data_IF_456953396867
#
_entry.id   IF_456953396867
#
_cell.length_a   1.000
_cell.length_b   1.000
_cell.length_c   1.000
_cell.angle_alpha   90.00
_cell.angle_beta   90.00
_cell.angle_gamma   90.00
#
_symmetry.space_group_name_H-M   'P 1'
#
loop_
_entity.id
_entity.type
_entity.pdbx_description
1 polymer ?
#
# COMPACT_ATOMS: atom_id res chain seq x y z
N UNK A 1 -25.28 -1.63 22.27
CA UNK A 1 -24.11 -2.96 22.23
C UNK A 1 -23.32 -2.25 20.51
N UNK A 2 -22.62 -1.65 19.88
CA UNK A 2 -22.37 -1.63 19.14
C UNK A 2 -21.04 -3.02 18.73
N UNK A 3 -21.46 -4.07 17.97
CA UNK A 3 -20.83 -5.08 17.58
C UNK A 3 -20.11 -4.70 15.92
N UNK A 4 -20.06 -3.42 16.28
CA UNK A 4 -19.19 -2.92 14.78
C UNK A 4 -18.12 -2.27 14.87
N UNK A 5 -16.93 -2.00 14.13
CA UNK A 5 -16.04 -1.39 14.27
C UNK A 5 -15.28 -0.70 13.38
N UNK A 6 -14.73 0.24 12.58
CA UNK A 6 -13.22 0.42 12.03
C UNK A 6 -11.65 0.79 13.08
N UNK A 7 -10.90 0.13 12.67
CA UNK A 7 -9.94 0.28 12.98
C UNK A 7 -8.69 1.04 12.75
N UNK A 8 -8.41 2.37 12.68
CA UNK A 8 -7.92 3.45 11.79
C UNK A 8 -6.00 3.06 12.44
N UNK A 9 -5.62 2.05 11.95
CA UNK A 9 -4.32 1.71 12.99
C UNK A 9 -2.84 1.61 11.70
N UNK A 10 -1.90 2.32 11.89
CA UNK A 10 -0.87 2.44 11.40
C UNK A 10 -0.09 1.22 10.48
N UNK A 11 0.52 1.24 9.67
CA UNK A 11 0.85 0.19 9.52
C UNK A 11 2.13 -0.42 9.92
N UNK A 12 2.31 -1.78 10.22
CA UNK A 12 2.86 -2.12 11.51
C UNK A 12 2.81 -2.35 12.59
N UNK A 13 1.77 -1.68 13.25
CA UNK A 13 0.97 -1.55 14.94
C UNK A 13 0.66 -2.50 15.33
N UNK A 14 0.64 -3.91 14.47
CA UNK A 14 -0.56 -5.12 15.01
C UNK A 14 -1.61 -4.99 14.21
N UNK A 15 -2.28 -4.42 13.38
CA UNK A 15 -3.99 -4.60 12.95
C UNK A 15 -4.29 -6.04 13.06
N UNK A 16 -3.82 -6.87 12.51
CA UNK A 16 -4.40 -8.82 12.74
C UNK A 16 -3.94 -9.15 13.76
N UNK A 17 -2.76 -8.79 14.26
CA UNK A 17 -2.91 -9.54 15.86
C UNK A 17 -4.42 -8.70 16.92
N UNK A 18 -4.50 -7.41 16.77
CA UNK A 18 -5.54 -7.00 17.50
C UNK A 18 -6.63 -7.73 17.06
N UNK A 19 -7.03 -7.79 15.58
CA UNK A 19 -8.59 -7.92 14.88
C UNK A 19 -8.64 -10.10 15.89
N UNK A 20 -7.67 -10.33 15.44
CA UNK A 20 -7.70 -11.88 16.20
C UNK A 20 -7.65 -12.51 17.77
N UNK A 21 -7.32 -10.74 18.06
CA UNK A 21 -7.54 -10.81 19.58
C UNK A 21 -9.26 -10.90 20.13
N UNK A 22 -9.63 -9.82 19.11
CA UNK A 22 -11.37 -9.85 19.59
C UNK A 22 -11.85 -11.13 19.03
N UNK A 23 -11.17 -11.70 18.19
CA UNK A 23 -11.86 -13.10 17.77
C UNK A 23 -11.05 -13.97 18.96
N UNK A 24 -10.54 -13.88 19.85
CA UNK A 24 -10.09 -14.77 20.85
C UNK A 24 -11.15 -14.39 22.53
N UNK A 25 -11.29 -13.29 22.17
CA UNK A 25 -12.28 -12.92 23.11
C UNK A 25 -13.64 -13.23 23.18
N UNK A 26 -14.01 -13.48 22.05
CA UNK A 26 -15.50 -13.88 21.23
C UNK A 26 -15.58 -15.70 22.03
N UNK A 27 -14.16 -16.42 21.14
CA UNK A 27 -14.00 -17.64 21.75
C UNK A 27 -14.32 -17.97 23.19
N UNK A 28 -13.47 -17.06 24.35
CA UNK A 28 -13.24 -17.18 25.71
C UNK A 28 -14.91 -17.40 26.47
N UNK A 29 -16.17 -16.36 25.47
CA UNK A 29 -17.00 -15.94 26.09
C UNK A 29 -18.28 -17.58 24.99
N UNK A 30 -17.66 -17.82 24.20
CA UNK A 30 -18.96 -18.65 23.34
C UNK A 30 -18.58 -19.96 23.11
N UNK A 31 -17.06 -20.59 23.44
CA UNK A 31 -16.53 -21.77 23.26
C UNK A 31 -16.64 -22.05 22.32
N UNK A 32 -16.48 -21.50 20.98
CA UNK A 32 -16.39 -21.63 19.46
C UNK A 32 -16.01 -20.04 18.97
N UNK A 33 -15.21 -20.24 18.01
CA UNK A 33 -14.99 -18.78 17.05
C UNK A 33 -15.20 -19.11 15.61
N UNK A 34 -15.92 -18.19 14.83
CA UNK A 34 -16.61 -18.38 13.67
C UNK A 34 -16.39 -17.19 12.68
N UNK A 35 -15.39 -16.80 12.09
CA UNK A 35 -14.74 -16.04 11.14
C UNK A 35 -14.69 -15.70 9.58
N UNK A 36 -15.07 -15.14 8.89
CA UNK A 36 -15.31 -14.16 7.52
C UNK A 36 -13.90 -13.51 7.57
N UNK A 37 -12.58 -13.62 7.03
CA UNK A 37 -11.65 -12.68 7.15
C UNK A 37 -11.88 -12.06 5.28
N UNK A 38 -11.50 -10.89 4.61
CA UNK A 38 -11.79 -10.25 3.50
C UNK A 38 -10.18 -9.59 4.15
N UNK A 39 -9.57 -10.14 2.08
CA UNK A 39 -7.87 -9.64 2.18
C UNK A 39 -8.28 -8.76 0.66
N UNK A 40 -7.31 -7.95 0.38
CA UNK A 40 -6.91 -7.60 -0.72
C UNK A 40 -6.48 -8.62 -1.58
N UNK A 41 -5.22 -9.64 -1.39
CA UNK A 41 -3.99 -10.24 -2.25
C UNK A 41 -4.28 -11.80 -1.88
N UNK A 42 -3.76 -12.94 -2.95
CA UNK A 42 -3.34 -13.88 -2.33
C UNK A 42 -2.83 -14.53 -1.30
N UNK A 43 -1.79 -13.44 -1.28
CA UNK A 43 -0.03 -13.45 -0.39
C UNK A 43 -0.95 -13.09 0.85
N UNK A 44 -1.68 -11.74 1.06
CA UNK A 44 -2.40 -11.90 2.22
C UNK A 44 -3.27 -13.22 2.74
N UNK A 45 -3.75 -13.91 2.13
CA UNK A 45 -4.27 -14.75 2.72
C UNK A 45 -3.41 -16.37 3.41
N UNK A 46 -2.54 -16.19 2.88
CA UNK A 46 -1.27 -17.32 3.34
C UNK A 46 -0.86 -16.88 4.60
N UNK A 47 -0.88 -15.01 4.37
CA UNK A 47 0.06 -14.83 5.96
C UNK A 47 -1.17 -14.42 6.85
N UNK A 48 -2.89 -14.63 6.75
CA UNK A 48 -3.36 -14.30 7.59
C UNK A 48 -3.94 -15.88 8.30
N UNK A 49 -3.27 -16.86 7.25
CA UNK A 49 -3.67 -17.79 7.80
C UNK A 49 -2.40 -18.83 9.17
N UNK A 50 -1.48 -17.77 8.89
CA UNK A 50 0.24 -18.31 9.80
C UNK A 50 -0.24 -17.43 10.72
N UNK A 51 -0.94 -15.99 10.47
CA UNK A 51 -1.00 -15.58 12.04
C UNK A 51 -2.23 -16.75 13.08
N UNK A 52 -3.52 -16.77 12.20
CA UNK A 52 -4.55 -17.97 12.61
C UNK A 52 -3.92 -18.70 13.53
N UNK A 53 -2.76 -19.51 12.63
CA UNK A 53 -1.85 -21.01 13.75
C UNK A 53 -1.72 -20.37 14.78
N UNK A 54 -0.98 -18.94 14.81
CA UNK A 54 -0.42 -18.78 16.62
C UNK A 54 -1.09 -18.62 17.40
N UNK A 55 -2.77 -18.18 16.99
CA UNK A 55 -3.65 -18.07 18.32
C UNK A 55 -4.45 -19.68 18.37
N UNK A 56 -3.16 -20.26 17.67
CA UNK A 56 -4.17 -21.85 17.85
C UNK A 56 -5.27 -22.60 17.03
N UNK A 57 -6.09 -20.87 15.88
CA UNK A 57 -6.84 -21.19 15.49
C UNK A 57 -6.67 -22.18 13.97
N UNK A 58 -7.19 -23.33 14.12
CA UNK A 58 -6.72 -24.45 13.18
C UNK A 58 -7.73 -24.73 11.82
N UNK A 59 -8.93 -24.34 12.34
CA UNK A 59 -9.34 -25.02 11.09
C UNK A 59 -9.91 -23.46 10.07
N UNK A 60 -8.77 -23.56 9.08
CA UNK A 60 -9.24 -22.60 8.26
C UNK A 60 -9.50 -22.57 6.78
N UNK A 61 -10.53 -22.24 6.21
CA UNK A 61 -10.44 -22.63 5.05
C UNK A 61 -10.07 -21.52 3.69
N UNK A 62 -9.63 -21.92 3.02
CA UNK A 62 -9.10 -20.56 1.85
C UNK A 62 -10.16 -20.41 0.79
N UNK A 63 -10.60 -19.57 0.60
CA UNK A 63 -11.80 -18.94 -0.65
C UNK A 63 -10.59 -18.00 -1.34
N UNK A 64 -9.53 -18.54 -2.80
CA UNK A 64 -9.48 -17.90 -3.28
C UNK A 64 -8.94 -18.95 -4.67
N UNK A 65 -8.58 -18.05 -5.59
CA UNK A 65 -8.24 -19.06 -7.37
C UNK A 65 -7.16 -19.62 -7.07
N UNK A 66 -6.24 -19.49 -6.28
CA UNK A 66 -5.02 -20.16 -5.94
C UNK A 66 -5.44 -22.14 -5.19
N UNK A 67 -6.30 -22.18 -4.97
CA UNK A 67 -6.64 -23.48 -3.87
C UNK A 67 -8.32 -23.82 -4.77
N UNK A 68 -8.51 -25.03 -4.49
CA UNK A 68 -9.50 -25.93 -5.30
C UNK A 68 -10.11 -26.60 -3.77
N UNK A 69 -11.26 -27.30 -4.12
CA UNK A 69 -12.39 -28.11 -2.92
C UNK A 69 -12.64 -27.28 -1.65
N UNK A 70 -12.61 -25.58 -1.60
CA UNK A 70 -13.08 -25.10 -0.81
C UNK A 70 -14.60 -25.05 -0.85
N UNK A 71 -15.22 -25.32 -1.95
CA UNK A 71 -16.56 -25.26 -2.13
C UNK A 71 -17.17 -26.57 -1.04
N UNK A 72 -16.46 -27.81 -0.95
CA UNK A 72 -17.21 -28.93 -0.58
C UNK A 72 -17.21 -28.74 0.87
N UNK A 73 -16.18 -27.92 1.52
CA UNK A 73 -15.61 -27.82 2.99
C UNK A 73 -16.82 -26.53 4.03
N UNK A 74 -17.26 -25.47 2.37
CA UNK A 74 -17.93 -24.62 2.43
C UNK A 74 -19.08 -25.40 3.10
N UNK A 75 -19.90 -25.84 1.60
CA UNK A 75 -20.98 -26.71 1.56
C UNK A 75 -21.20 -27.78 3.53
N UNK A 76 -20.46 -28.08 3.71
CA UNK A 76 -20.21 -29.11 4.51
C UNK A 76 -20.66 -28.13 6.03
N UNK A 77 -20.23 -26.90 6.18
CA UNK A 77 -19.74 -25.57 7.03
C UNK A 77 -21.69 -25.22 6.99
N UNK A 78 -21.76 -25.02 5.74
CA UNK A 78 -23.70 -24.43 5.99
C UNK A 78 -24.61 -25.75 6.33
N UNK A 79 -23.98 -26.69 5.79
CA UNK A 79 -25.35 -28.05 5.89
C UNK A 79 -24.93 -28.07 7.34
N UNK A 80 -23.95 -28.14 8.27
CA UNK A 80 -24.27 -28.25 10.16
C UNK A 80 -25.02 -27.09 10.48
N UNK A 81 -24.22 -25.39 10.23
CA UNK A 81 -24.74 -24.81 10.74
C UNK A 81 -26.85 -24.33 10.28
N UNK A 82 -27.38 -25.15 9.31
CA UNK A 82 -28.61 -24.81 8.77
C UNK A 82 -29.27 -26.18 10.17
N UNK A 83 -28.87 -27.08 10.66
CA UNK A 83 -29.00 -28.52 10.78
C UNK A 83 -28.84 -28.42 12.51
N UNK A 84 -27.95 -27.23 13.02
CA UNK A 84 -27.90 -26.99 14.30
C UNK A 84 -27.50 -25.93 14.44
N UNK A 85 -28.09 -25.10 14.54
CA UNK A 85 -27.68 -23.21 15.02
C UNK A 85 -27.21 -23.31 15.84
N UNK A 86 -27.12 -24.03 16.89
CA UNK A 86 -26.29 -23.87 18.22
C UNK A 86 -24.96 -24.32 18.47
N UNK A 87 -24.73 -25.15 17.01
CA UNK A 87 -23.49 -25.83 16.95
C UNK A 87 -22.08 -25.09 17.00
N UNK A 88 -21.03 -25.79 18.04
CA UNK A 88 -20.07 -24.91 18.52
C UNK A 88 -18.74 -24.97 17.56
N UNK A 89 -18.81 -25.74 16.47
CA UNK A 89 -17.90 -25.73 15.70
C UNK A 89 -17.52 -24.38 15.18
N UNK A 90 -15.66 -24.34 15.26
CA UNK A 90 -14.92 -23.27 15.15
C UNK A 90 -14.41 -23.61 13.81
N UNK A 91 -14.54 -22.52 13.24
CA UNK A 91 -14.44 -22.19 11.98
C UNK A 91 -13.63 -21.19 11.68
N UNK A 92 -12.75 -20.62 10.49
CA UNK A 92 -12.11 -18.85 9.62
C UNK A 92 -12.10 -19.51 8.50
N UNK A 93 -12.99 -18.47 7.75
CA UNK A 93 -12.72 -18.50 6.26
C UNK A 93 -12.28 -17.00 5.80
N UNK A 94 -11.03 -17.57 4.70
CA UNK A 94 -10.20 -16.32 4.38
C UNK A 94 -10.32 -16.12 3.07
N UNK A 95 -11.28 -15.12 2.85
CA UNK A 95 -11.59 -14.77 0.92
C UNK A 95 -10.60 -13.71 0.66
N UNK A 96 -10.41 -13.60 -0.72
CA UNK A 96 -10.00 -12.48 -1.23
C UNK A 96 -11.09 -11.86 -1.63
N UNK A 97 -11.05 -10.14 -1.54
CA UNK A 97 -12.11 -9.34 -2.02
C UNK A 97 -12.47 -9.55 -3.86
N UNK A 98 -12.08 -9.92 -4.37
CA UNK A 98 -11.93 -10.49 -5.87
C UNK A 98 -12.64 -11.91 -5.66
N UNK A 99 -12.29 -12.54 -5.03
CA UNK A 99 -13.55 -14.23 -4.60
C UNK A 99 -14.88 -13.96 -4.04
N UNK A 100 -14.60 -13.38 -2.97
CA UNK A 100 -16.07 -12.64 -2.47
C UNK A 100 -17.07 -12.09 -2.64
N UNK A 101 -16.64 -11.20 -3.74
CA UNK A 101 -17.56 -10.10 -4.85
C UNK A 101 -18.24 -11.68 -6.35
N UNK A 102 -17.75 -12.01 -6.16
CA UNK A 102 -18.00 -13.43 -7.01
C UNK A 102 -19.93 -13.85 -7.14
N UNK A 103 -20.60 -13.63 -7.91
CA UNK A 103 -22.09 -14.01 -7.30
C UNK A 103 -22.28 -14.85 -6.20
N UNK A 104 -22.16 -16.47 -7.04
CA UNK A 104 -21.99 -17.68 -6.60
C UNK A 104 -21.30 -18.00 -5.21
N UNK A 105 -19.99 -17.26 -4.72
CA UNK A 105 -19.50 -17.27 -3.77
C UNK A 105 -19.95 -16.35 -2.44
N UNK A 106 -20.21 -15.75 -3.67
CA UNK A 106 -20.96 -13.72 -2.73
C UNK A 106 -22.25 -14.42 -2.17
N UNK A 107 -23.32 -15.45 -2.61
CA UNK A 107 -24.46 -15.70 -2.51
C UNK A 107 -24.16 -17.17 -1.08
N UNK A 108 -23.34 -18.11 -1.62
CA UNK A 108 -22.59 -19.13 -0.13
C UNK A 108 -22.39 -18.67 1.09
N UNK A 109 -21.24 -17.55 0.70
CA UNK A 109 -20.89 -17.06 1.83
C UNK A 109 -21.89 -15.83 3.02
N UNK A 110 -22.59 -15.54 1.87
CA UNK A 110 -23.23 -14.49 3.01
C UNK A 110 -24.57 -15.48 3.21
N UNK A 111 -24.74 -16.61 3.37
CA UNK A 111 -25.79 -17.41 4.13
C UNK A 111 -25.16 -18.22 5.11
N UNK A 112 -24.03 -17.72 5.92
CA UNK A 112 -23.65 -18.31 7.02
C UNK A 112 -23.72 -17.16 8.10
N UNK A 113 -24.09 -17.90 9.12
CA UNK A 113 -24.24 -17.57 10.64
C UNK A 113 -24.08 -16.06 10.64
N UNK A 114 -25.36 -15.35 10.42
CA UNK A 114 -25.18 -13.32 10.81
C UNK A 114 -25.22 -12.91 11.86
N UNK A 115 -25.32 -13.79 13.25
CA UNK A 115 -25.60 -13.36 14.76
C UNK A 115 -23.74 -13.57 15.45
N UNK A 116 -23.59 -14.75 14.61
CA UNK A 116 -21.98 -15.20 15.33
C UNK A 116 -21.17 -15.04 14.37
N UNK A 117 -20.85 -15.17 13.56
CA UNK A 117 -20.19 -15.13 12.27
C UNK A 117 -19.42 -13.16 12.73
N UNK A 118 -17.68 -13.26 13.08
CA UNK A 118 -17.05 -11.83 12.88
C UNK A 118 -16.87 -11.78 11.30
N UNK A 119 -16.84 -10.67 11.00
CA UNK A 119 -16.36 -10.06 9.77
C UNK A 119 -15.39 -9.25 10.02
N UNK A 120 -14.11 -9.69 9.35
CA UNK A 120 -12.81 -8.80 9.46
C UNK A 120 -12.28 -8.73 8.22
N UNK A 121 -12.71 -7.01 7.78
CA UNK A 121 -12.20 -6.56 5.94
C UNK A 121 -10.63 -5.86 6.89
N UNK A 122 -9.65 -6.73 6.21
CA UNK A 122 -8.20 -6.12 6.02
C UNK A 122 -8.25 -5.33 4.62
N UNK A 123 -7.62 -4.34 4.91
CA UNK A 123 -7.79 -3.11 4.09
C UNK A 123 -9.02 -2.69 3.63
N UNK A 124 -9.52 -2.11 4.78
CA UNK A 124 -11.07 -2.18 4.78
C UNK A 124 -11.98 -0.90 3.77
N UNK A 125 -10.76 -0.18 3.47
CA UNK A 125 -10.98 1.01 2.23
C UNK A 125 -11.14 0.10 0.59
N UNK A 126 -11.33 -1.26 0.47
CA UNK A 126 -11.20 -1.60 -0.54
C UNK A 126 -12.38 -2.07 -0.64
N UNK A 127 -13.35 -2.25 0.62
CA UNK A 127 -14.85 -2.04 0.55
C UNK A 127 -15.56 -1.16 0.51
N UNK A 128 -14.76 -0.06 0.50
CA UNK A 128 -15.62 1.40 -0.26
C UNK A 128 -15.55 1.70 -1.90
N UNK A 129 -14.70 1.08 -2.50
CA UNK A 129 -14.52 0.97 -3.67
C UNK A 129 -15.82 -0.07 -4.66
N UNK A 130 -15.78 0.54 -5.75
CA UNK A 130 -16.61 -0.37 -7.14
C UNK A 130 -17.97 -1.07 -6.86
N UNK A 131 -17.72 -2.70 -7.24
CA UNK A 131 -18.40 -3.46 -6.96
C UNK A 131 -18.86 -4.10 -5.74
N UNK A 132 -17.91 -4.15 -4.85
CA UNK A 132 -18.10 -3.98 -3.24
C UNK A 132 -19.35 -2.95 -2.58
N UNK A 133 -18.90 -2.26 -2.93
CA UNK A 133 -20.15 -0.61 -2.56
C UNK A 133 -21.29 -1.41 -3.21
N UNK A 134 -21.29 -1.12 -4.13
CA UNK A 134 -22.91 -2.01 -4.10
C UNK A 134 -23.59 -2.72 -3.82
N UNK A 135 -22.97 -3.99 -2.86
CA UNK A 135 -23.32 -5.13 -2.31
C UNK A 135 -22.98 -5.18 -0.55
N UNK A 136 -22.49 -3.54 -0.50
CA UNK A 136 -22.72 -3.14 1.40
C UNK A 136 -23.85 -3.70 1.96
N UNK A 137 -25.14 -3.44 1.58
CA UNK A 137 -26.04 -3.14 1.91
C UNK A 137 -26.89 -4.66 2.11
N UNK A 138 -26.26 -5.80 1.31
CA UNK A 138 -26.71 -7.05 1.61
C UNK A 138 -25.84 -7.87 2.19
N UNK A 139 -24.74 -7.31 2.80
CA UNK A 139 -23.60 -8.06 3.33
C UNK A 139 -24.45 -8.21 5.12
N UNK A 140 -25.23 -8.74 5.71
CA UNK A 140 -26.09 -9.00 6.84
C UNK A 140 -25.58 -9.07 8.34
N UNK A 141 -24.14 -9.56 8.22
CA UNK A 141 -23.33 -10.09 9.33
C UNK A 141 -23.21 -9.06 10.39
N UNK A 142 -24.04 -8.84 11.53
CA UNK A 142 -23.43 -8.16 12.82
C UNK A 142 -22.87 -7.84 13.66
N UNK A 143 -21.64 -8.30 13.23
CA UNK A 143 -19.94 -8.02 13.75
C UNK A 143 -19.31 -7.87 13.01
N UNK A 144 -18.38 -7.01 13.25
CA UNK A 144 -17.67 -6.57 11.74
C UNK A 144 -16.81 -5.73 12.59
N UNK A 145 -15.17 -5.81 12.08
CA UNK A 145 -14.27 -5.07 12.27
C UNK A 145 -13.91 -5.30 10.55
N UNK A 146 -13.40 -3.52 10.80
CA UNK A 146 -12.79 -3.13 9.29
C UNK A 146 -11.62 -2.89 10.15
N UNK A 147 -9.81 -3.00 9.28
CA UNK A 147 -9.00 -2.59 9.61
C UNK A 147 -8.14 -1.98 8.54
N UNK A 148 -8.15 -0.84 8.31
CA UNK A 148 -7.12 0.00 7.83
C UNK A 148 -5.74 1.03 8.18
N UNK A 149 -4.99 0.97 7.49
CA UNK A 149 -3.89 2.44 7.93
C UNK A 149 -4.47 3.50 7.31
N UNK A 150 -5.03 3.39 6.58
CA UNK A 150 -5.92 4.65 5.73
C UNK A 150 -7.33 4.21 5.00
N UNK A 151 -7.92 4.30 6.19
CA UNK A 151 -9.67 4.33 5.89
C UNK A 151 -10.50 4.84 4.40
N UNK A 152 -9.79 6.02 4.65
CA UNK A 152 -10.70 7.57 4.06
C UNK A 152 -9.97 7.27 2.39
N UNK A 153 -10.75 7.12 1.04
CA UNK A 153 -10.43 6.86 -0.25
C UNK A 153 -10.54 8.75 -0.55
N UNK A 154 -9.34 9.11 -1.32
CA UNK A 154 -9.54 9.94 -1.91
C UNK A 154 -10.82 10.24 -2.81
N UNK A 155 -11.38 11.75 -3.12
CA UNK A 155 -11.84 11.72 -3.75
C UNK A 155 -12.96 11.43 -4.22
N UNK A 156 -13.60 9.93 -3.20
CA UNK A 156 -14.71 9.06 -3.08
C UNK A 156 -15.15 9.72 -1.45
N UNK A 157 -15.86 10.53 -1.33
CA UNK A 157 -16.88 10.97 -0.29
C UNK A 157 -18.10 9.85 -0.26
N UNK A 158 -19.14 9.90 -1.25
CA UNK A 158 -20.19 8.54 -0.97
C UNK A 158 -19.62 7.61 -0.40
N UNK A 159 -18.39 7.12 -0.98
CA UNK A 159 -17.93 5.77 -0.13
C UNK A 159 -17.25 5.48 0.84
N UNK A 160 -16.55 6.49 1.46
CA UNK A 160 -15.99 7.18 2.65
C UNK A 160 -17.42 6.85 3.68
N UNK A 161 -18.32 7.62 3.35
CA UNK A 161 -19.93 7.38 4.35
C UNK A 161 -19.90 6.61 4.21
N UNK A 162 -20.23 5.45 3.44
CA UNK A 162 -20.99 4.52 3.15
C UNK A 162 -20.07 3.00 3.61
N UNK A 163 -19.05 3.71 3.94
CA UNK A 163 -18.05 2.95 4.62
C UNK A 163 -18.16 2.63 6.21
N UNK A 164 -17.88 4.20 6.62
CA UNK A 164 -18.39 4.85 7.96
C UNK A 164 -19.52 4.22 8.64
N UNK A 165 -20.59 4.26 7.77
CA UNK A 165 -22.17 3.60 8.10
C UNK A 165 -22.18 1.96 8.52
N UNK A 166 -21.30 1.27 7.18
CA UNK A 166 -21.41 -0.36 7.02
C UNK A 166 -20.70 -0.73 8.58
N UNK A 167 -19.39 0.22 9.22
CA UNK A 167 -19.24 -0.16 10.43
C UNK A 167 -19.14 0.27 11.86
N UNK A 168 -20.41 0.73 11.53
CA UNK A 168 -20.94 1.68 12.94
C UNK A 168 -20.42 2.94 13.23
N UNK A 169 -19.73 3.84 12.44
CA UNK A 169 -19.01 5.16 12.59
C UNK A 169 -19.94 5.69 12.59
N UNK A 170 -20.02 6.94 13.68
CA UNK A 170 -20.85 8.04 13.40
C UNK A 170 -19.82 9.45 12.60
N UNK A 171 -18.97 10.00 13.32
CA UNK A 171 -17.96 10.49 13.28
C UNK A 171 -16.69 11.02 13.48
N UNK A 172 -16.32 9.43 14.16
CA UNK A 172 -15.23 8.89 14.37
C UNK A 172 -14.74 7.26 14.33
N UNK A 173 -13.71 6.95 13.71
CA UNK A 173 -12.72 5.58 14.27
C UNK A 173 -13.37 5.18 15.30
N UNK A 174 -13.96 3.67 15.48
CA UNK A 174 -13.76 2.93 17.02
C UNK A 174 -12.49 3.27 17.51
N UNK A 175 -11.42 2.83 17.11
CA UNK A 175 -10.29 2.94 17.56
C UNK A 175 -9.08 3.78 16.49
N UNK A 176 -8.31 4.27 17.15
CA UNK A 176 -7.31 5.08 16.23
C UNK A 176 -6.04 4.66 16.94
N UNK A 177 -4.97 4.61 15.93
CA UNK A 177 -3.55 4.42 16.14
C UNK A 177 -2.84 4.55 15.52
N UNK A 178 -2.17 5.99 15.71
CA UNK A 178 -1.22 7.26 14.19
C UNK A 178 -0.15 6.55 14.68
N UNK A 179 0.71 6.84 13.08
CA UNK A 179 1.90 6.40 13.15
C UNK A 179 2.45 7.73 14.35
N UNK A 180 2.15 8.71 14.28
CA UNK A 180 3.13 9.52 15.55
C UNK A 180 2.96 8.78 17.06
N UNK A 181 1.78 8.26 17.40
CA UNK A 181 1.33 7.68 18.25
C UNK A 181 2.36 6.49 18.32
N UNK A 182 2.49 5.32 17.78
CA UNK A 182 3.08 4.57 17.52
C UNK A 182 4.54 4.27 17.55
N UNK A 183 5.36 5.79 16.90
CA UNK A 183 6.57 5.90 16.89
C UNK A 183 6.99 6.33 18.41
N UNK A 184 6.11 7.15 19.30
CA UNK A 184 5.98 7.70 20.69
C UNK A 184 6.32 6.97 21.15
N UNK A 185 5.23 5.41 20.79
CA UNK A 185 5.76 4.82 22.10
C UNK A 185 6.53 3.50 21.52
N UNK A 186 6.99 3.62 20.86
CA UNK A 186 8.16 2.85 20.41
C UNK A 186 7.29 1.67 19.77
N UNK A 187 6.12 0.97 19.28
CA UNK A 187 5.87 0.48 18.57
C UNK A 187 6.51 0.56 16.64
N UNK A 188 6.51 1.14 16.77
CA UNK A 188 7.66 1.64 15.46
C UNK A 188 8.56 2.71 15.34
N UNK A 189 9.67 2.18 15.04
CA UNK A 189 11.31 2.95 15.51
C UNK A 189 10.98 4.29 14.79
N UNK A 190 12.03 5.44 15.10
CA UNK A 190 12.57 6.72 14.54
C UNK A 190 12.98 6.49 13.28
N UNK A 191 12.64 7.80 12.21
CA UNK A 191 13.16 7.55 11.62
C UNK A 191 14.02 9.35 11.06
N UNK A 192 14.96 8.97 10.08
CA UNK A 192 15.25 10.37 9.38
C UNK A 192 15.14 9.96 7.73
N UNK A 193 14.37 11.30 7.28
CA UNK A 193 14.02 11.37 6.27
C UNK A 193 14.84 12.67 5.18
N UNK A 194 14.83 12.53 4.01
CA UNK A 194 16.03 13.08 3.12
C UNK A 194 15.34 13.04 1.97
N UNK A 195 14.41 13.80 1.53
CA UNK A 195 13.98 13.97 0.55
C UNK A 195 15.50 14.80 -1.09
N UNK A 196 15.31 14.07 -2.10
CA UNK A 196 16.30 14.33 -3.25
C UNK A 196 15.27 14.93 -3.95
N UNK A 197 15.99 16.22 -4.19
CA UNK A 197 14.91 16.96 -5.71
C UNK A 197 15.43 16.48 -6.87
N UNK A 198 14.75 15.91 -7.54
CA UNK A 198 15.26 15.54 -9.18
C UNK A 198 14.45 16.30 -10.31
N UNK A 199 15.67 17.07 -11.02
CA UNK A 199 15.23 17.59 -12.09
C UNK A 199 15.03 16.65 -13.26
N UNK A 200 13.85 17.17 -14.52
CA UNK A 200 14.07 16.32 -14.93
C UNK A 200 14.83 17.01 -16.22
N UNK A 201 15.72 16.00 -17.04
CA UNK A 201 16.63 16.41 -18.65
C UNK A 201 15.86 17.15 -19.69
N UNK A 202 16.20 17.99 -20.20
CA UNK A 202 16.14 18.69 -21.04
C UNK A 202 14.90 18.41 -22.02
N UNK A 203 15.01 16.85 -22.30
CA UNK A 203 14.14 16.49 -23.51
C UNK A 203 13.05 15.32 -23.14
N UNK A 204 13.28 15.33 -21.68
CA UNK A 204 12.28 14.71 -20.71
C UNK A 204 11.47 16.28 -20.11
N UNK A 205 11.93 17.46 -20.08
CA UNK A 205 11.10 18.94 -19.69
C UNK A 205 10.34 19.08 -20.92
N UNK A 206 11.01 19.29 -22.06
CA UNK A 206 10.31 19.38 -23.39
C UNK A 206 9.26 18.76 -23.40
N UNK A 207 8.88 17.45 -23.63
CA UNK A 207 8.17 16.36 -23.51
C UNK A 207 7.09 16.52 -22.43
N UNK A 208 7.34 16.52 -21.37
CA UNK A 208 6.66 16.80 -20.30
C UNK A 208 5.79 18.10 -20.27
N UNK A 209 6.19 19.52 -20.90
CA UNK A 209 5.39 20.64 -21.25
C UNK A 209 4.48 20.48 -22.36
N UNK A 210 4.79 19.67 -23.20
CA UNK A 210 3.92 19.15 -24.55
C UNK A 210 2.99 18.61 -23.89
N UNK A 211 2.89 17.32 -23.25
CA UNK A 211 1.85 16.46 -22.76
C UNK A 211 1.02 17.59 -21.84
N UNK A 212 1.18 18.36 -20.78
CA UNK A 212 0.82 19.47 -20.57
C UNK A 212 0.18 20.38 -20.96
N UNK A 213 0.49 20.84 -21.85
CA UNK A 213 -0.27 21.64 -22.38
C UNK A 213 -1.37 21.11 -23.16
N UNK A 214 -1.38 19.99 -23.97
CA UNK A 214 -2.68 18.78 -24.33
C UNK A 214 -3.20 18.78 -23.37
N UNK A 215 -3.11 17.98 -22.25
CA UNK A 215 -4.29 18.23 -21.08
C UNK A 215 -4.69 19.35 -20.85
N UNK A 216 -4.03 20.35 -20.76
CA UNK A 216 -5.01 21.62 -20.29
C UNK A 216 -6.16 21.81 -21.24
N UNK A 217 -5.56 21.76 -22.55
CA UNK A 217 -6.88 21.84 -23.77
C UNK A 217 -7.88 20.90 -23.05
N UNK A 218 -8.22 19.82 -22.95
CA UNK A 218 -9.17 18.93 -22.88
C UNK A 218 -9.43 18.26 -21.62
N UNK A 219 -8.84 18.84 -20.47
CA UNK A 219 -9.13 18.50 -18.88
C UNK A 219 -10.51 18.88 -18.85
N UNK A 220 -11.57 20.33 -19.32
CA UNK A 220 -12.48 20.65 -19.13
C UNK A 220 -13.50 19.98 -19.62
N UNK A 221 -13.50 18.90 -20.67
CA UNK A 221 -13.80 18.88 -21.80
C UNK A 221 -14.85 17.16 -21.57
N UNK A 222 -15.93 16.76 -21.22
CA UNK A 222 -16.67 16.09 -20.66
C UNK A 222 -17.33 14.68 -21.49
N UNK A 223 -16.82 14.82 -22.71
CA UNK A 223 -17.20 13.69 -23.73
C UNK A 223 -16.26 12.74 -23.70
N UNK A 224 -16.47 11.65 -23.96
CA UNK A 224 -15.83 9.91 -23.27
C UNK A 224 -14.81 9.66 -24.42
N UNK A 225 -14.43 10.21 -25.41
CA UNK A 225 -13.47 10.14 -26.54
C UNK A 225 -12.43 10.92 -25.61
N UNK A 226 -12.81 12.32 -24.84
CA UNK A 226 -12.36 13.31 -24.20
C UNK A 226 -11.35 12.73 -23.18
N UNK A 227 -12.22 12.25 -22.55
CA UNK A 227 -11.66 11.26 -21.00
C UNK A 227 -10.95 10.26 -21.67
N UNK A 228 -11.06 9.75 -22.82
CA UNK A 228 -10.13 8.30 -22.45
C UNK A 228 -8.84 8.99 -23.19
N UNK A 229 -8.46 10.32 -23.83
CA UNK A 229 -7.40 10.86 -24.43
C UNK A 229 -6.94 11.76 -23.31
N UNK A 230 -7.79 12.18 -22.77
CA UNK A 230 -6.80 12.62 -20.99
C UNK A 230 -5.92 11.42 -20.14
N UNK A 231 -6.64 10.61 -20.12
CA UNK A 231 -6.21 9.81 -19.39
C UNK A 231 -4.99 9.13 -19.85
N UNK A 232 -5.16 8.53 -20.91
CA UNK A 232 -3.81 8.43 -21.46
C UNK A 232 -2.28 9.57 -21.78
N UNK A 233 -2.98 10.47 -21.78
CA UNK A 233 -1.82 11.87 -21.92
C UNK A 233 -1.51 11.79 -20.24
N UNK A 234 -2.76 11.87 -19.20
CA UNK A 234 -2.13 11.54 -18.22
C UNK A 234 -1.18 10.75 -17.65
N UNK A 235 -1.47 9.41 -18.57
CA UNK A 235 -0.41 8.19 -18.29
C UNK A 235 1.02 8.61 -18.39
N UNK A 236 1.16 8.74 -19.75
CA UNK A 236 2.22 9.39 -20.63
C UNK A 236 2.78 10.29 -19.46
N UNK A 237 2.56 11.42 -19.16
CA UNK A 237 2.96 12.31 -18.28
C UNK A 237 3.81 12.07 -17.20
N UNK A 238 2.77 11.18 -16.25
CA UNK A 238 3.14 10.50 -14.91
C UNK A 238 4.54 9.31 -15.06
N UNK A 239 4.60 9.03 -16.68
CA UNK A 239 5.41 8.34 -17.05
C UNK A 239 6.98 8.80 -16.90
N UNK A 240 7.31 9.78 -17.43
CA UNK A 240 8.23 10.71 -17.65
C UNK A 240 8.76 11.06 -16.19
N UNK A 241 7.84 11.83 -14.78
CA UNK A 241 8.28 11.55 -13.66
C UNK A 241 8.30 10.27 -12.92
N UNK A 242 8.21 9.20 -13.35
CA UNK A 242 8.81 7.99 -12.78
C UNK A 242 9.47 7.77 -13.37
N UNK A 243 10.15 7.84 -14.78
CA UNK A 243 11.41 7.46 -15.60
C UNK A 243 12.19 8.38 -15.54
N UNK A 244 12.21 9.54 -14.62
CA UNK A 244 13.24 10.35 -14.64
C UNK A 244 14.93 9.96 -15.14
N UNK A 245 15.55 10.00 -15.84
CA UNK A 245 16.81 9.80 -16.08
C UNK A 245 17.72 9.91 -14.95
N UNK A 246 17.46 11.05 -14.50
CA UNK A 246 18.49 11.84 -13.24
C UNK A 246 18.26 11.10 -12.13
N UNK A 247 16.74 10.79 -11.87
CA UNK A 247 16.89 9.63 -10.23
C UNK A 247 18.28 8.58 -10.33
N UNK A 248 18.75 8.18 -11.55
CA UNK A 248 19.67 6.62 -11.59
C UNK A 248 21.24 7.31 -10.84
N UNK A 249 21.35 8.53 -10.95
CA UNK A 249 22.38 9.35 -10.87
C UNK A 249 22.51 10.12 -8.78
N UNK A 250 21.41 10.28 -8.59
CA UNK A 250 21.10 11.05 -7.38
C UNK A 250 20.86 9.35 -6.70
N UNK A 251 20.40 8.51 -6.97
CA UNK A 251 20.13 6.97 -6.50
C UNK A 251 21.84 6.42 -5.95
N UNK A 252 22.88 6.53 -7.33
CA UNK A 252 24.02 5.77 -7.06
C UNK A 252 24.67 6.57 -6.55
N UNK A 253 24.62 7.99 -5.76
CA UNK A 253 25.38 9.48 -5.14
C UNK A 253 25.22 8.69 -3.57
N UNK A 254 23.24 8.49 -3.32
CA UNK A 254 23.16 8.33 -2.03
C UNK A 254 23.54 6.82 -1.41
N UNK A 255 23.81 5.68 -2.61
CA UNK A 255 24.55 4.47 -2.23
C UNK A 255 26.02 4.63 -2.14
N UNK A 256 26.61 4.96 -2.51
CA UNK A 256 28.06 5.52 -2.80
C UNK A 256 28.56 6.35 -1.07
N UNK A 257 27.71 7.10 -0.76
CA UNK A 257 27.77 8.02 0.36
C UNK A 257 27.58 7.54 1.72
N UNK A 258 26.58 6.43 1.68
CA UNK A 258 26.04 5.43 2.71
C UNK A 258 27.11 4.49 3.03
N UNK A 259 27.41 3.56 1.88
CA UNK A 259 28.60 3.01 1.87
C UNK A 259 30.19 3.37 2.12
N UNK A 260 30.16 4.87 1.86
CA UNK A 260 31.57 5.49 2.77
C UNK A 260 31.28 6.07 4.15
N UNK A 261 30.03 6.28 4.47
CA UNK A 261 29.91 6.66 5.64
C UNK A 261 29.70 5.17 7.04
N UNK A 262 29.64 3.83 6.41
CA UNK A 262 28.95 2.76 7.32
C UNK A 262 29.51 1.62 7.02
N UNK A 263 30.47 1.70 5.83
CA UNK A 263 30.96 0.82 5.21
C UNK A 263 30.13 -0.97 4.56
N UNK A 264 28.65 -0.45 5.03
CA UNK A 264 28.16 -1.41 4.03
C UNK A 264 26.62 -1.01 3.62
N UNK A 265 26.52 -1.59 2.80
CA UNK A 265 24.46 -1.54 2.42
C UNK A 265 23.82 -2.37 2.71
N UNK A 266 24.18 -3.44 3.78
CA UNK A 266 23.59 -4.54 4.45
C UNK A 266 21.90 -3.69 4.98
N UNK A 267 20.71 -4.16 5.42
CA UNK A 267 19.12 -4.51 5.45
C UNK A 267 18.66 -3.27 4.48
N UNK A 268 19.31 -3.17 3.50
CA UNK A 268 18.65 -1.60 2.16
C UNK A 268 17.33 -2.28 1.25
N UNK A 269 16.47 -1.52 1.61
CA UNK A 269 15.74 -1.71 0.19
C UNK A 269 15.56 -0.61 -0.77
N UNK A 270 14.90 -0.78 -2.07
CA UNK A 270 15.18 -0.20 -2.85
C UNK A 270 13.44 -0.06 -3.60
N UNK A 271 12.89 1.10 -3.25
CA UNK A 271 11.57 0.81 -4.32
C UNK A 271 11.79 1.70 -5.74
N UNK A 272 11.56 0.99 -6.46
CA UNK A 272 11.89 0.80 -7.81
C UNK A 272 11.08 1.10 -8.68
N UNK A 273 10.82 2.51 -9.68
CA UNK A 273 9.93 2.78 -10.24
C UNK A 273 9.30 1.59 -10.94
N UNK A 274 7.47 1.41 -11.25
CA UNK A 274 7.13 0.30 -11.85
C UNK A 274 7.04 0.86 -12.92
N UNK A 275 6.87 -0.30 -14.38
CA UNK A 275 6.51 0.15 -15.60
C UNK A 275 5.16 0.85 -15.93
N UNK A 276 4.61 0.36 -17.15
CA UNK A 276 3.59 1.03 -17.52
C UNK A 276 1.90 1.17 -16.80
N UNK A 277 2.06 -0.15 -15.58
CA UNK A 277 1.04 -0.39 -15.14
C UNK A 277 0.41 0.67 -14.55
N UNK A 278 -1.31 0.84 -14.54
CA UNK A 278 -1.78 2.30 -13.66
C UNK A 278 -1.57 1.96 -12.30
N UNK A 279 -1.81 2.80 -11.34
CA UNK A 279 -1.41 3.05 -9.89
C UNK A 279 -3.00 2.47 -9.53
N UNK A 280 -3.45 1.39 -8.55
CA UNK A 280 -5.00 1.13 -7.89
C UNK A 280 -5.55 2.40 -7.68
N UNK A 281 -4.81 3.92 -7.72
CA UNK A 281 -5.54 4.80 -7.50
C UNK A 281 -6.32 5.63 -8.45
N UNK A 282 -5.22 4.90 -9.61
CA UNK A 282 -5.90 5.27 -11.33
C UNK A 282 -7.05 3.87 -11.91
N UNK A 283 -6.76 2.80 -11.27
CA UNK A 283 -8.04 1.57 -10.88
C UNK A 283 -9.02 1.93 -10.66
N UNK A 284 -9.49 2.88 -9.76
CA UNK A 284 -10.49 3.00 -8.88
C UNK A 284 -11.19 3.93 -10.10
N UNK A 285 -10.54 4.91 -11.25
CA UNK A 285 -10.99 5.56 -11.69
C UNK A 285 -11.51 4.99 -13.40
N UNK A 286 -10.05 3.87 -13.21
CA UNK A 286 -10.56 2.79 -14.85
C UNK A 286 -11.14 1.46 -14.32
N UNK A 287 -11.95 1.57 -14.23
CA UNK A 287 -13.00 0.05 -14.19
C UNK A 287 -12.72 -1.01 -15.14
N UNK A 288 -11.80 -0.41 -16.18
CA UNK A 288 -12.05 -1.49 -17.18
C UNK A 288 -10.41 -1.31 -18.21
N UNK A 289 -9.47 -1.53 -17.59
CA UNK A 289 -8.21 -1.96 -18.62
C UNK A 289 -8.02 -3.26 -18.20
N UNK A 290 -7.78 -3.85 -19.20
CA UNK A 290 -7.92 -5.29 -19.69
C UNK A 290 -5.69 -5.26 -19.11
N UNK A 291 -5.46 -6.14 -18.26
CA UNK A 291 -3.69 -6.71 -18.40
C UNK A 291 -3.21 -5.64 -19.40
N UNK A 292 -2.55 -4.94 -19.36
CA UNK A 292 -1.45 -4.47 -20.26
C UNK A 292 -0.48 -5.58 -19.45
N UNK A 293 0.07 -6.33 -20.69
CA UNK A 293 1.31 -7.34 -20.03
C UNK A 293 2.42 -6.49 -19.61
N UNK A 294 2.92 -7.18 -18.71
CA UNK A 294 4.46 -7.05 -17.85
C UNK A 294 5.47 -6.47 -19.27
N UNK A 295 5.82 -5.21 -19.11
CA UNK A 295 6.09 -5.06 -20.59
C UNK A 295 7.72 -4.96 -20.29
N UNK A 296 8.43 -5.22 -21.44
CA UNK A 296 9.60 -5.38 -21.35
C UNK A 296 10.81 -4.12 -20.93
N UNK A 297 10.13 -3.18 -20.56
CA UNK A 297 10.56 -2.05 -19.97
C UNK A 297 10.16 -1.81 -18.49
N UNK A 298 9.81 -2.57 -17.69
CA UNK A 298 9.68 -3.03 -16.48
C UNK A 298 10.60 -3.58 -16.02
N UNK A 299 10.86 -4.80 -16.64
CA UNK A 299 12.02 -5.69 -16.30
C UNK A 299 13.07 -5.22 -16.58
N UNK A 300 12.98 -4.41 -17.52
CA UNK A 300 14.45 -3.35 -17.74
C UNK A 300 14.94 -2.41 -16.53
N UNK A 301 14.00 -2.12 -16.31
CA UNK A 301 14.03 -0.44 -15.26
C UNK A 301 14.85 -1.53 -13.78
N UNK A 302 14.01 -2.27 -12.86
CA UNK A 302 14.41 -2.75 -11.95
C UNK A 302 15.93 -3.68 -11.94
N UNK A 303 16.46 -3.67 -13.62
CA UNK A 303 17.79 -4.58 -14.01
C UNK A 303 18.45 -3.59 -13.99
N UNK A 304 18.56 -2.41 -14.17
CA UNK A 304 19.39 -1.37 -14.25
C UNK A 304 19.69 -1.01 -12.97
N UNK A 305 18.56 -0.64 -11.52
CA UNK A 305 18.91 -0.31 -11.15
C UNK A 305 19.65 -1.27 -9.91
N UNK A 306 19.30 -2.21 -10.33
CA UNK A 306 19.95 -3.84 -9.60
C UNK A 306 21.41 -3.81 -9.68
N UNK A 307 21.46 -3.45 -11.38
CA UNK A 307 22.95 -3.56 -11.62
C UNK A 307 23.78 -2.15 -11.21
N UNK A 308 23.04 -1.01 -10.85
CA UNK A 308 23.98 0.13 -10.41
C UNK A 308 24.45 -0.45 -9.15
N UNK A 309 23.81 -1.00 -8.28
CA UNK A 309 24.03 -1.69 -6.75
C UNK A 309 25.40 -2.31 -7.06
N UNK A 310 24.98 -3.54 -7.48
CA UNK A 310 26.05 -4.05 -8.23
C UNK A 310 27.22 -3.66 -8.11
N UNK A 311 27.36 -2.55 -9.60
CA UNK A 311 28.47 -1.98 -10.03
C UNK A 311 29.00 -1.08 -8.60
N UNK A 312 28.63 -1.40 -7.75
CA UNK A 312 29.39 -0.20 -6.61
C UNK A 312 30.13 -1.11 -5.81
N UNK A 313 30.22 -2.55 -5.85
CA UNK A 313 31.21 -3.31 -4.95
C UNK A 313 30.88 -5.00 -5.34
N UNK A 314 31.99 -5.29 -5.61
CA UNK A 314 31.92 -6.71 -5.80
C UNK A 314 31.10 -8.10 -5.20
N UNK A 315 31.39 -7.60 -3.61
CA UNK A 315 31.32 -8.33 -2.57
C UNK A 315 29.44 -7.92 -1.89
N UNK A 316 29.04 -6.87 -2.63
CA UNK A 316 27.55 -6.20 -2.22
C UNK A 316 26.70 -7.78 -2.96
N UNK A 317 25.66 -8.21 -2.02
CA UNK A 317 24.47 -8.97 -2.54
C UNK A 317 23.44 -8.37 -3.01
N UNK A 318 22.67 -8.24 -4.07
CA UNK A 318 22.03 -7.60 -4.14
C UNK A 318 20.51 -8.82 -4.75
N UNK A 319 19.50 -9.05 -4.54
CA UNK A 319 18.45 -9.79 -4.87
C UNK A 319 17.02 -8.50 -5.23
N UNK A 320 16.45 -9.27 -6.51
CA UNK A 320 15.41 -8.52 -6.78
C UNK A 320 14.08 -9.26 -6.00
N UNK A 321 13.29 -8.83 -6.06
CA UNK A 321 11.77 -9.22 -4.93
C UNK A 321 11.01 -8.48 -5.89
N UNK A 322 10.29 -9.80 -6.87
CA UNK A 322 9.31 -9.56 -7.32
C UNK A 322 8.55 -10.37 -7.42
N UNK A 323 7.16 -10.18 -8.39
CA UNK A 323 5.82 -11.32 -7.71
C UNK A 323 6.62 -12.64 -8.65
N UNK A 324 7.41 -12.67 -9.63
CA UNK A 324 7.97 -13.80 -10.28
C UNK A 324 8.49 -14.44 -9.03
N UNK A 325 9.59 -13.48 -8.23
CA UNK A 325 10.52 -14.56 -7.98
C UNK A 325 10.21 -15.94 -6.68
N UNK A 326 10.84 -17.10 -7.17
CA UNK A 326 11.00 -17.96 -6.46
C UNK A 326 11.63 -18.29 -4.91
N UNK A 327 11.11 -18.61 -3.84
CA UNK A 327 11.44 -18.96 -2.39
C UNK A 327 11.32 -16.99 -1.85
N UNK A 328 10.24 -16.56 -1.74
CA UNK A 328 10.32 -15.20 -1.35
C UNK A 328 10.46 -15.35 -0.04
N UNK A 329 10.07 -16.20 0.92
CA UNK A 329 10.22 -16.59 2.14
C UNK A 329 11.89 -16.91 2.27
N UNK A 330 12.13 -17.45 2.11
CA UNK A 330 13.58 -17.49 2.09
C UNK A 330 14.60 -16.29 1.64
N UNK A 331 14.38 -15.52 0.35
CA UNK A 331 14.67 -14.43 0.61
C UNK A 331 15.06 -13.29 1.87
N UNK A 332 13.68 -13.57 1.93
CA UNK A 332 13.29 -12.41 3.53
C UNK A 332 13.99 -12.66 4.68
N UNK A 333 14.29 -14.03 4.81
CA UNK A 333 15.52 -14.47 6.01
C UNK A 333 16.45 -14.31 5.71
N UNK A 334 17.20 -14.33 4.22
CA UNK A 334 18.47 -14.22 3.77
C UNK A 334 18.75 -12.56 3.81
N UNK A 335 17.69 -11.83 3.71
CA UNK A 335 17.77 -10.53 4.21
C UNK A 335 18.09 -10.20 5.74
N UNK A 336 16.79 -10.56 6.16
CA UNK A 336 16.98 -10.18 7.45
C UNK A 336 17.88 -10.67 8.30
N UNK A 337 18.77 -11.87 7.60
CA UNK A 337 20.38 -12.45 8.74
C UNK A 337 21.16 -11.42 7.72
N UNK A 338 21.20 -10.74 6.95
CA UNK A 338 22.27 -10.20 6.67
C UNK A 338 23.23 -11.22 5.42
N UNK A 339 22.53 -11.97 4.87
CA UNK A 339 23.11 -12.63 3.59
C UNK A 339 22.72 -11.70 2.42
N UNK A 340 21.65 -11.23 2.18
CA UNK A 340 21.66 -10.17 1.53
C UNK A 340 21.73 -8.45 1.94
N UNK A 341 22.19 -8.01 1.40
CA UNK A 341 22.31 -6.57 1.70
C UNK A 341 21.58 -5.48 1.26
N UNK A 342 20.93 -5.90 -0.18
CA UNK A 342 19.79 -4.76 -0.65
C UNK A 342 18.74 -6.12 -1.72
N UNK A 343 17.76 -5.63 -1.11
CA UNK A 343 16.55 -5.98 -2.16
C UNK A 343 15.99 -4.83 -2.68
N UNK A 344 15.94 -4.79 -4.29
CA UNK A 344 15.19 -4.15 -5.00
C UNK A 344 14.06 -4.57 -5.20
N UNK A 345 12.82 -3.89 -5.24
CA UNK A 345 11.58 -3.97 -5.40
C UNK A 345 10.69 -3.01 -6.04
N UNK A 346 10.12 -3.60 -6.93
CA UNK A 346 8.68 -2.89 -7.29
C UNK A 346 7.40 -2.83 -6.08
N UNK A 347 6.33 -3.12 -6.75
CA UNK A 347 5.13 -3.02 -5.92
C UNK A 347 5.20 -4.22 -4.82
N UNK A 348 5.89 -5.07 -5.00
CA UNK A 348 5.57 -6.33 -4.12
C UNK A 348 5.81 -6.33 -2.60
N UNK A 349 6.16 -5.71 -2.21
CA UNK A 349 6.58 -5.21 -0.76
C UNK A 349 5.20 -4.01 -0.28
N UNK A 350 4.62 -3.68 -1.65
CA UNK A 350 3.59 -3.14 -0.56
C UNK A 350 2.37 -3.60 -0.06
N UNK A 351 2.41 -4.83 -0.20
CA UNK A 351 1.12 -6.13 0.14
C UNK A 351 1.12 -7.21 1.19
N UNK A 352 1.19 -7.43 2.24
CA UNK A 352 1.43 -8.57 2.45
C UNK A 352 2.62 -9.19 2.84
N UNK A 353 4.09 -8.65 2.81
CA UNK A 353 5.05 -8.82 2.97
C UNK A 353 5.72 -8.09 4.18
N UNK A 354 6.61 -9.02 5.74
CA UNK A 354 6.89 -8.47 6.63
C UNK A 354 8.79 -8.49 6.09
N UNK A 355 9.44 -7.05 6.42
CA UNK A 355 10.81 -7.16 6.29
C UNK A 355 11.40 -6.11 7.38
N UNK A 356 11.42 -7.34 8.65
CA UNK A 356 11.32 -7.00 10.11
C UNK A 356 12.44 -5.91 10.23
N UNK A 357 13.92 -6.21 9.44
CA UNK A 357 15.03 -5.47 9.46
C UNK A 357 15.15 -4.43 8.10
N UNK A 358 14.96 -3.53 7.99
CA UNK A 358 15.33 -2.47 6.95
C UNK A 358 15.66 -1.27 7.84
N UNK A 359 17.01 -0.87 7.29
CA UNK A 359 17.53 0.15 8.17
C UNK A 359 17.78 1.16 7.35
N UNK A 360 17.91 0.91 5.95
CA UNK A 360 17.81 2.01 4.85
C UNK A 360 16.56 1.67 3.72
N UNK A 361 16.05 3.27 3.62
CA UNK A 361 15.28 2.44 2.48
C UNK A 361 15.55 3.68 1.56
N UNK A 362 15.21 3.45 0.16
CA UNK A 362 15.52 4.50 -0.97
C UNK A 362 14.01 4.58 -1.66
N UNK A 363 13.32 5.36 -1.71
CA UNK A 363 11.96 5.45 -2.63
C UNK A 363 12.27 5.90 -4.28
N UNK A 364 12.66 5.19 -4.79
CA UNK A 364 13.14 6.24 -6.39
C UNK A 364 11.67 6.09 -7.32
N UNK A 365 10.55 5.38 -6.69
CA UNK A 365 9.33 5.58 -7.54
C UNK A 365 8.47 6.60 -6.96
N UNK A 366 8.03 7.72 -7.88
CA UNK A 366 7.03 8.77 -7.10
C UNK A 366 5.82 8.32 -7.72
N UNK A 367 4.83 7.78 -6.74
CA UNK A 367 3.85 6.78 -7.12
C UNK A 367 2.97 8.64 -6.43
N UNK A 368 1.68 8.27 -7.35
CA UNK A 368 0.82 9.35 -6.90
C UNK A 368 -0.26 8.99 -5.89
N UNK A 369 0.16 7.81 -5.41
CA UNK A 369 -1.26 7.21 -4.25
C UNK A 369 -0.22 7.62 -2.81
N UNK A 370 -0.90 8.26 -2.27
CA UNK A 370 -0.36 8.84 -0.91
C UNK A 370 -0.39 7.34 -0.10
N UNK A 371 -1.28 6.11 0.00
CA UNK A 371 -1.08 4.98 0.44
C UNK A 371 0.31 3.87 0.33
N UNK A 372 0.30 4.20 -1.04
CA UNK A 372 1.64 2.99 -1.18
C UNK A 372 2.69 3.81 0.31
N UNK A 373 2.54 4.97 -0.17
CA UNK A 373 3.79 5.76 0.80
C UNK A 373 3.63 5.33 2.43
N UNK A 374 2.42 5.56 2.57
CA UNK A 374 2.36 4.97 4.09
C UNK A 374 2.54 3.70 4.30
N UNK A 375 2.37 3.05 4.07
CA UNK A 375 2.34 1.47 3.78
C UNK A 375 3.77 0.92 3.63
N UNK A 376 4.75 1.63 2.68
CA UNK A 376 6.21 1.60 2.60
C UNK A 376 6.68 2.13 3.78
N UNK A 377 6.84 3.13 4.55
CA UNK A 377 7.11 3.93 5.21
C UNK A 377 7.14 2.81 6.62
N UNK A 378 5.53 2.68 6.62
CA UNK A 378 5.54 1.80 8.42
C UNK A 378 5.81 0.59 7.72
N UNK A 379 6.40 -0.03 6.40
CA UNK A 379 7.43 -1.37 6.82
C UNK A 379 8.50 -1.23 6.95
N UNK A 380 9.46 0.06 6.53
CA UNK A 380 10.47 0.70 6.96
C UNK A 380 10.55 0.64 8.34
N UNK A 381 9.94 1.38 9.28
CA UNK A 381 9.48 1.66 10.75
C UNK A 381 9.01 0.96 11.76
N UNK A 382 9.12 -0.72 11.08
CA UNK A 382 9.06 -1.45 11.82
C UNK A 382 10.57 -2.05 12.89
N UNK A 383 10.06 -1.98 14.14
CA UNK A 383 10.96 -2.39 15.64
C UNK A 383 11.93 -3.74 14.97
N UNK A 384 13.40 -3.43 15.28
CA UNK A 384 13.91 -4.76 15.71
C UNK A 384 14.85 -4.62 16.98
N UNK A 385 15.50 -5.47 17.25
CA UNK A 385 16.23 -5.75 18.51
C UNK A 385 17.46 -4.49 18.01
N UNK A 386 18.33 -5.10 17.04
CA UNK A 386 19.35 -4.54 16.56
C UNK A 386 18.87 -3.14 15.72
N UNK A 387 18.16 -2.61 15.32
CA UNK A 387 17.76 -1.35 14.58
C UNK A 387 17.91 -0.80 15.60
N UNK A 388 18.03 0.78 15.67
CA UNK A 388 17.76 1.97 16.31
C UNK A 388 17.15 2.75 15.57
N UNK A 389 17.00 3.14 13.97
CA UNK A 389 16.69 3.65 13.47
C UNK A 389 16.38 3.12 12.35
N UNK A 390 15.36 4.15 11.90
CA UNK A 390 15.46 3.82 9.82
C UNK A 390 15.94 5.42 9.08
N UNK A 391 16.37 5.18 8.27
CA UNK A 391 16.89 6.05 7.12
C UNK A 391 15.81 6.01 5.93
N UNK A 392 15.26 7.13 5.47
CA UNK A 392 14.57 7.42 4.58
C UNK A 392 15.22 7.90 3.18
N UNK A 393 15.38 7.96 2.09
CA UNK A 393 15.84 8.36 0.92
C UNK A 393 14.48 8.63 0.03
N UNK A 394 14.16 9.93 -0.47
CA UNK A 394 13.26 10.26 -1.37
C UNK A 394 13.09 10.49 -2.41
N UNK A 395 13.40 9.95 -3.82
CA UNK A 395 13.83 10.89 -4.99
C UNK A 395 12.57 11.70 -5.59
N UNK A 396 12.33 12.82 -5.26
CA UNK A 396 11.09 13.46 -5.48
C UNK A 396 11.55 14.52 -6.62
N UNK A 397 10.36 13.99 -7.74
CA UNK A 397 11.01 15.00 -9.60
C UNK A 397 9.95 16.19 -9.52
N UNK A 398 10.68 17.31 -9.62
CA UNK A 398 10.02 18.43 -9.56
C UNK A 398 10.21 18.97 -10.97
N UNK A 399 9.08 19.36 -11.35
CA UNK A 399 9.60 19.79 -13.07
C UNK A 399 9.84 21.56 -12.77
N UNK A 400 10.79 22.12 -13.73
CA UNK A 400 11.21 23.47 -13.61
C UNK A 400 9.82 24.47 -13.86
N UNK A 401 9.56 25.91 -13.40
CA UNK A 401 8.43 26.10 -13.53
C UNK A 401 8.62 27.31 -14.98
N UNK A 402 8.71 27.12 -16.09
CA UNK A 402 9.02 27.05 -16.88
C UNK A 402 7.66 26.45 -18.44
N UNK A 403 6.01 27.02 -17.92
CA UNK A 403 5.02 26.55 -18.29
C UNK A 403 4.49 27.77 -18.97
N UNK A 404 3.22 27.89 -19.82
CA UNK A 404 2.40 28.55 -20.70
C UNK A 404 1.28 28.85 -19.13
N UNK A 405 1.22 29.93 -19.16
CA UNK A 405 -0.13 30.30 -18.00
C UNK A 405 -1.19 29.29 -18.04
N UNK A 406 -1.18 28.49 -19.01
CA UNK A 406 -2.72 28.12 -19.44
C UNK A 406 -2.17 26.62 -18.40
N UNK A 407 -0.79 25.96 -18.36
CA UNK A 407 -0.95 25.06 -17.45
C UNK A 407 -0.26 25.45 -16.00
N UNK A 408 -0.19 26.29 -15.85
CA UNK A 408 0.45 26.92 -14.70
C UNK A 408 -0.29 26.21 -12.95
N UNK A 409 -1.50 26.07 -13.71
CA UNK A 409 -2.53 26.15 -12.61
C UNK A 409 -2.87 24.36 -12.43
N UNK A 410 -2.26 23.92 -12.83
CA UNK A 410 -2.22 22.35 -13.02
C UNK A 410 -1.20 21.54 -12.89
N UNK A 411 -0.31 22.53 -13.22
CA UNK A 411 1.43 21.97 -12.31
C UNK A 411 1.62 22.10 -10.84
N UNK A 412 0.96 23.71 -10.44
CA UNK A 412 1.15 24.07 -9.13
C UNK A 412 0.81 23.00 -8.31
N UNK A 413 -1.11 22.76 -8.88
CA UNK A 413 -1.61 21.42 -7.76
C UNK A 413 -0.72 19.68 -7.87
N UNK A 414 0.26 19.53 -9.03
CA UNK A 414 0.76 18.49 -8.82
C UNK A 414 2.02 18.91 -8.14
N UNK A 415 2.28 19.90 -7.72
CA UNK A 415 3.79 19.99 -7.48
C UNK A 415 3.22 20.16 -5.88
N UNK A 416 2.19 20.63 -5.54
CA UNK A 416 1.79 20.97 -4.26
C UNK A 416 1.54 19.59 -3.39
N UNK A 417 1.07 18.33 -4.66
CA UNK A 417 0.57 17.04 -3.69
C UNK A 417 1.96 16.49 -2.87
N UNK A 418 2.81 16.95 -4.66
CA UNK A 418 4.47 16.19 -3.85
C UNK A 418 4.84 16.76 -2.54
N UNK A 419 4.62 17.99 -2.58
CA UNK A 419 5.16 18.62 -1.15
C UNK A 419 4.62 18.37 -0.21
N UNK A 420 3.37 18.19 -0.44
CA UNK A 420 2.46 17.71 1.16
C UNK A 420 2.80 16.26 0.71
N UNK A 421 3.39 15.60 0.45
CA UNK A 421 4.05 14.12 0.93
C UNK A 421 4.73 14.29 1.26
N UNK A 422 5.74 15.23 1.00
CA UNK A 422 7.43 15.44 1.95
C UNK A 422 6.99 15.68 2.92
N UNK A 423 6.38 16.79 3.56
CA UNK A 423 5.94 17.71 4.66
C UNK A 423 5.54 15.73 5.45
N UNK A 424 4.57 15.71 5.04
CA UNK A 424 3.86 14.12 5.86
C UNK A 424 4.81 13.35 6.46
N UNK A 425 6.08 13.12 5.29
CA UNK A 425 7.35 12.48 5.79
C UNK A 425 8.12 13.07 6.77
N UNK A 426 8.20 14.75 6.64
CA UNK A 426 9.33 15.35 7.51
C UNK A 426 8.69 15.34 8.64
N UNK A 427 6.91 15.70 8.77
CA UNK A 427 6.84 15.90 10.36
C UNK A 427 6.99 15.36 11.15
N UNK A 428 7.12 13.38 11.31
CA UNK A 428 7.57 12.76 11.68
C UNK A 428 8.99 12.41 12.31
N UNK A 429 9.58 13.04 11.08
CA UNK A 429 11.23 12.43 11.13
C UNK A 429 11.74 13.32 12.34
N UNK A 430 13.42 12.73 12.74
CA UNK A 430 13.99 13.46 13.58
C UNK A 430 14.80 14.71 13.24
N UNK A 431 14.72 15.07 12.05
CA UNK A 431 15.09 15.88 10.94
C UNK A 431 13.99 16.88 10.37
N UNK A 432 12.97 16.91 11.23
CA UNK A 432 12.13 17.68 10.37
C UNK A 432 12.57 18.79 9.83
N UNK A 433 13.03 19.64 10.41
CA UNK A 433 13.35 21.04 9.78
C UNK A 433 14.42 21.41 9.12
N UNK A 434 15.28 20.36 9.22
CA UNK A 434 16.50 19.91 7.92
C UNK A 434 15.72 20.24 6.50
N UNK A 435 15.15 19.26 6.64
CA UNK A 435 14.11 18.56 5.75
C UNK A 435 13.32 19.79 5.36
N UNK A 436 12.56 20.01 5.75
CA UNK A 436 11.31 21.03 5.63
C UNK A 436 12.33 22.15 4.40
N UNK A 437 13.56 22.82 4.70
CA UNK A 437 14.34 23.55 4.32
C UNK A 437 14.73 23.22 2.99
N UNK A 438 14.75 22.34 2.89
CA UNK A 438 14.97 21.69 1.37
C UNK A 438 14.13 21.89 0.26
N UNK A 439 12.53 22.45 0.67
CA UNK A 439 11.45 23.02 0.06
C UNK A 439 11.40 24.43 -0.40
N UNK A 440 12.06 25.33 0.21
CA UNK A 440 11.94 26.63 0.58
C UNK A 440 11.71 27.23 -0.76
N UNK A 441 12.87 27.07 -1.59
CA UNK A 441 12.83 27.39 -3.14
C UNK A 441 12.00 26.62 -3.95
N UNK A 442 11.18 25.53 -3.34
CA UNK A 442 10.11 25.56 -4.42
C UNK A 442 8.71 25.92 -4.30
N UNK A 443 8.74 26.11 -2.69
CA UNK A 443 7.65 27.03 -1.93
C UNK A 443 7.41 28.20 -3.01
N UNK A 444 8.77 28.82 -2.71
CA UNK A 444 8.89 30.41 -3.48
C UNK A 444 8.43 30.56 -4.94
N UNK A 445 9.07 29.51 -5.76
CA UNK A 445 8.56 29.40 -7.25
C UNK A 445 7.62 28.93 -7.51
N UNK A 446 6.65 27.88 -6.65
CA UNK A 446 5.18 27.87 -7.14
C UNK A 446 4.39 28.86 -6.56
N UNK A 447 4.74 29.06 -5.52
CA UNK A 447 4.22 30.25 -4.69
C UNK A 447 2.47 29.35 -3.84
N UNK A 448 3.51 28.41 -3.00
CA UNK A 448 2.60 26.98 -2.22
C UNK A 448 2.89 27.68 -1.05
N UNK A 449 1.87 27.24 0.03
CA UNK A 449 1.82 27.39 1.34
C UNK A 449 2.37 25.88 2.12
N UNK A 450 3.13 25.39 2.68
CA UNK A 450 3.03 24.27 3.43
C UNK A 450 2.18 23.84 4.02
N UNK A 451 1.31 24.64 4.58
CA UNK A 451 -0.06 24.53 5.72
C UNK A 451 -1.35 25.04 4.82
N UNK A 452 -1.64 25.27 3.85
CA UNK A 452 -2.89 25.27 3.20
C UNK A 452 -3.40 23.68 2.69
#
# INVERSE_FOLDING_TARGET
NKQKGLFAMATGTGKTITSLNCLLEIYKKSGCYKALILVPTITLVEQWEKECAKFNFTNVIKVCSKYSGWQTSLANIRMLELSNPDNKQSYIIISTYASFIRPDNFIELNQLPKKRLLLIADEAHNMGGGRILKRLNDIKYLRRIGLSATPERQFDEDGNIRLMDFFGCDNSYTFEYSMEEAIRKGALCKYYYYPHLVKLTDDEMAEYVELSYRIAKIINREDDDSKEILKRLLLKRKQIIHKARNKKNIFQNILKEHLNKTGTLKYTLVYVPEGNKPDDYTADIFDSYDMIKDDEDTVHLINEYTSIVRNLDPHIVVRQFTSESSDRDAMLKDFANGSIDVLTSMKCLDEGVDVPRSELAIFCASTGNPRQFIQRRGRVLRTHAEKKYAIIHDLVVIPDNNFDPSCQDIEKNLVANEIRRVRDFAVLSENCNDTLNVLDDILEQYQISLYN
#
